data_IF_292506028030
#
_entry.id   IF_292506028030
#
_cell.length_a   1.000
_cell.length_b   1.000
_cell.length_c   1.000
_cell.angle_alpha   90.00
_cell.angle_beta   90.00
_cell.angle_gamma   90.00
#
_symmetry.space_group_name_H-M   'P 1'
#
loop_
_entity.id
_entity.type
_entity.pdbx_description
1 polymer ?
#
# COMPACT_ATOMS: atom_id res chain seq x y z
N UNK A 1 3.21 -0.15 -10.53
CA UNK A 1 1.96 0.07 -9.58
C UNK A 1 0.98 0.14 -10.85
N UNK A 2 0.70 0.96 -11.65
CA UNK A 2 -0.32 1.51 -12.26
C UNK A 2 -0.98 0.40 -13.02
N UNK A 3 -0.41 -0.38 -13.45
CA UNK A 3 -1.03 -1.99 -13.69
C UNK A 3 -1.83 -2.95 -12.81
N UNK A 4 -0.71 -2.74 -11.74
CA UNK A 4 -1.55 -3.19 -10.03
C UNK A 4 -2.72 -2.46 -10.08
N UNK A 5 -2.35 -1.02 -10.07
CA UNK A 5 -4.04 -0.57 -9.44
C UNK A 5 -4.99 -0.53 -10.50
N UNK A 6 -4.48 -0.40 -11.68
CA UNK A 6 -5.84 -0.92 -12.82
C UNK A 6 -6.26 -2.12 -12.49
N UNK A 7 -5.93 -3.34 -12.55
CA UNK A 7 -6.19 -4.56 -12.68
C UNK A 7 -6.86 -4.73 -10.98
N UNK A 8 -6.82 -4.11 -9.79
CA UNK A 8 -7.20 -4.14 -8.52
C UNK A 8 -8.30 -3.42 -8.55
N UNK A 9 -8.65 -2.03 -8.47
CA UNK A 9 -9.22 -0.87 -8.77
C UNK A 9 -10.07 -0.35 -10.02
N UNK A 10 -9.87 -1.58 -11.20
CA UNK A 10 -10.51 -0.98 -12.43
C UNK A 10 -10.67 0.38 -13.20
N UNK A 11 -9.54 1.27 -12.17
CA UNK A 11 -9.40 2.89 -12.64
C UNK A 11 -7.84 2.91 -13.40
N UNK A 12 -7.84 3.64 -14.06
CA UNK A 12 -6.75 4.46 -14.70
C UNK A 12 -6.39 5.48 -13.57
N UNK A 13 -5.57 5.71 -12.86
CA UNK A 13 -5.10 6.80 -11.95
C UNK A 13 -3.41 6.88 -12.81
N UNK A 14 -3.25 8.30 -12.04
CA UNK A 14 -1.96 8.79 -12.19
C UNK A 14 -1.07 8.88 -11.21
N UNK A 15 -0.09 8.91 -10.73
CA UNK A 15 0.62 8.96 -9.51
C UNK A 15 2.19 10.38 -9.96
N UNK A 16 2.25 11.09 -8.98
CA UNK A 16 3.12 11.97 -9.39
C UNK A 16 3.47 11.47 -8.08
N UNK A 17 5.44 11.71 -8.04
CA UNK A 17 5.62 12.05 -6.72
C UNK A 17 6.34 13.66 -5.80
N UNK A 18 5.78 14.54 -5.32
CA UNK A 18 5.93 15.61 -4.40
C UNK A 18 7.28 15.53 -3.84
N UNK A 19 8.50 16.19 -4.19
CA UNK A 19 9.63 15.94 -3.39
C UNK A 19 9.54 16.96 -2.05
N UNK A 20 8.79 17.86 -2.10
CA UNK A 20 8.25 18.17 -0.26
C UNK A 20 9.34 19.77 -0.51
N UNK A 21 9.59 20.60 -2.08
CA UNK A 21 10.00 22.00 -2.32
C UNK A 21 10.32 21.94 -3.65
N UNK A 22 10.25 22.88 -4.33
CA UNK A 22 10.37 23.33 -5.27
C UNK A 22 11.17 22.68 -6.29
N UNK A 23 10.94 22.59 -7.76
CA UNK A 23 11.61 21.00 -8.36
C UNK A 23 12.72 21.73 -8.73
N UNK A 24 12.69 23.48 -8.88
CA UNK A 24 13.57 23.87 -9.54
C UNK A 24 14.85 24.59 -8.88
N UNK A 25 14.50 24.30 -7.73
CA UNK A 25 15.85 24.55 -6.19
C UNK A 25 16.26 23.42 -5.84
N UNK A 26 17.52 22.98 -5.70
CA UNK A 26 18.12 22.16 -4.67
C UNK A 26 17.64 22.21 -3.37
N UNK A 27 17.93 20.99 -2.55
CA UNK A 27 17.06 21.39 -1.25
C UNK A 27 18.12 22.55 -0.42
N UNK A 28 19.21 22.29 -0.36
CA UNK A 28 20.05 23.50 0.14
C UNK A 28 19.34 24.95 0.03
N UNK A 29 19.14 25.40 -1.67
CA UNK A 29 18.51 26.22 -1.81
C UNK A 29 17.31 26.93 -1.31
N UNK A 30 16.35 25.37 -0.84
CA UNK A 30 15.07 26.00 -0.70
C UNK A 30 14.66 25.95 0.87
N UNK A 31 15.75 25.34 1.72
CA UNK A 31 16.61 25.27 2.61
C UNK A 31 16.50 26.67 3.22
N UNK A 32 17.64 27.37 2.51
CA UNK A 32 17.73 28.40 2.63
C UNK A 32 17.13 30.08 2.38
N UNK A 33 16.22 29.92 1.58
CA UNK A 33 14.99 30.71 1.13
C UNK A 33 13.91 30.01 2.40
N UNK A 34 13.73 29.65 2.90
CA UNK A 34 12.90 29.08 4.17
C UNK A 34 13.39 29.72 5.31
N UNK A 35 14.58 29.94 5.68
CA UNK A 35 15.28 30.05 7.30
C UNK A 35 14.96 31.22 7.88
N UNK A 36 14.23 32.19 7.54
CA UNK A 36 13.87 33.31 8.18
C UNK A 36 12.15 32.49 9.12
N UNK A 37 11.47 31.93 8.18
CA UNK A 37 10.11 31.62 7.92
C UNK A 37 10.18 30.48 9.03
N UNK A 38 10.87 29.69 8.95
CA UNK A 38 11.42 28.48 9.95
C UNK A 38 11.78 28.79 11.01
N UNK A 39 12.68 29.89 11.55
CA UNK A 39 12.85 30.39 12.52
C UNK A 39 11.82 30.70 13.06
N UNK A 40 11.42 31.77 13.03
CA UNK A 40 10.06 32.35 13.37
C UNK A 40 8.64 31.52 13.59
N UNK A 41 8.71 30.26 12.88
CA UNK A 41 7.40 29.04 13.34
C UNK A 41 7.79 27.91 14.04
N UNK A 42 9.22 27.78 13.91
CA UNK A 42 10.11 26.75 15.23
C UNK A 42 10.21 25.03 13.88
N UNK A 43 9.54 25.33 12.98
CA UNK A 43 9.65 24.01 11.90
C UNK A 43 10.05 24.76 10.81
N UNK A 44 10.12 22.99 10.18
CA UNK A 44 11.23 23.05 8.90
C UNK A 44 9.90 23.21 7.76
N UNK A 45 9.87 24.02 6.93
CA UNK A 45 8.81 23.92 5.64
C UNK A 45 9.00 23.18 4.26
N UNK A 46 10.22 23.20 4.11
CA UNK A 46 10.63 22.72 2.94
C UNK A 46 11.34 20.84 3.71
N UNK A 47 11.99 20.04 2.49
CA UNK A 47 12.49 18.95 3.09
C UNK A 47 11.47 17.88 2.30
N UNK A 48 12.16 16.60 2.70
CA UNK A 48 12.03 15.11 2.57
C UNK A 48 10.90 15.07 3.23
N UNK A 49 10.99 15.47 4.42
CA UNK A 49 9.70 15.08 5.44
C UNK A 49 8.27 15.97 4.75
N UNK A 50 8.30 16.71 3.91
CA UNK A 50 6.97 17.14 3.36
C UNK A 50 7.00 16.71 1.93
N UNK A 51 7.54 15.61 1.52
CA UNK A 51 7.41 14.67 0.06
C UNK A 51 6.18 13.49 0.75
N UNK A 52 5.32 13.91 -0.40
CA UNK A 52 4.16 13.42 -0.89
C UNK A 52 4.17 12.74 -2.19
N UNK A 53 2.77 11.57 -2.38
CA UNK A 53 2.64 11.26 -3.18
C UNK A 53 1.44 11.49 -3.99
N UNK A 54 0.74 12.68 -4.69
CA UNK A 54 -0.77 12.34 -5.18
C UNK A 54 -1.10 11.89 -6.08
N UNK A 55 -2.11 11.22 -5.75
CA UNK A 55 -2.82 10.06 -7.10
C UNK A 55 -4.35 10.90 -6.97
N UNK A 56 -4.39 10.88 -8.84
CA UNK A 56 -4.83 11.35 -9.29
C UNK A 56 -5.91 10.47 -10.40
N UNK A 57 -7.30 10.71 -10.27
CA UNK A 57 -8.06 10.26 -11.05
C UNK A 57 -9.07 11.42 -12.25
N UNK A 58 -9.18 11.23 -12.98
CA UNK A 58 -9.86 12.32 -14.22
C UNK A 58 -9.03 13.77 -13.57
N UNK A 59 -8.21 14.21 -13.54
CA UNK A 59 -7.51 14.89 -12.93
C UNK A 59 -7.79 15.93 -12.01
N UNK A 60 -8.35 14.66 -11.07
CA UNK A 60 -8.78 15.27 -9.34
C UNK A 60 -8.28 14.11 -8.95
N UNK A 61 -7.79 14.52 -7.02
CA UNK A 61 -7.16 13.76 -6.02
C UNK A 61 -8.39 12.41 -6.15
N UNK A 62 -7.59 11.29 -5.97
CA UNK A 62 -8.11 10.30 -5.41
C UNK A 62 -9.04 10.43 -4.45
N UNK A 63 -8.00 11.21 -3.15
CA UNK A 63 -8.58 10.87 -1.68
C UNK A 63 -10.12 11.88 -2.06
N UNK A 64 -10.19 12.84 -2.99
CA UNK A 64 -11.78 13.60 -2.85
C UNK A 64 -12.73 12.63 -3.60
N UNK A 65 -12.65 12.08 -4.53
CA UNK A 65 -13.27 11.57 -5.57
C UNK A 65 -13.56 9.95 -6.06
N UNK A 66 -12.58 9.46 -5.06
CA UNK A 66 -12.94 8.04 -4.70
C UNK A 66 -14.05 7.24 -3.93
N UNK A 67 -14.76 6.40 -3.79
CA UNK A 67 -15.06 5.52 -2.74
C UNK A 67 -14.35 5.12 -1.93
N UNK A 68 -14.60 5.00 -0.51
CA UNK A 68 -14.23 4.42 0.85
C UNK A 68 -13.13 3.09 0.23
N UNK A 69 -14.27 2.05 -0.50
CA UNK A 69 -13.72 0.75 -0.99
C UNK A 69 -12.58 1.32 -2.32
N UNK A 70 -12.82 2.23 -2.73
CA UNK A 70 -11.62 2.23 -4.25
C UNK A 70 -10.35 2.51 -3.29
N UNK A 71 -10.61 3.71 -2.59
CA UNK A 71 -9.69 4.35 -1.68
C UNK A 71 -8.50 3.02 -0.97
N UNK A 72 -9.72 1.67 -0.11
CA UNK A 72 -8.96 0.14 0.14
C UNK A 72 -8.33 -0.11 -1.27
N UNK A 73 -8.68 -0.17 -2.17
CA UNK A 73 -7.86 -0.96 -3.33
C UNK A 73 -6.89 0.07 -3.88
N UNK A 74 -6.98 1.19 -3.92
CA UNK A 74 -5.98 1.81 -3.96
C UNK A 74 -4.62 1.82 -3.10
N UNK A 75 -5.28 1.70 -1.82
CA UNK A 75 -3.81 1.47 -0.33
C UNK A 75 -3.05 -0.07 -0.96
N UNK A 76 -3.58 -0.85 -1.29
CA UNK A 76 -3.59 -2.70 -1.39
C UNK A 76 -2.77 -2.28 -2.17
N UNK A 77 -3.02 -1.35 -3.90
CA UNK A 77 -2.35 -1.33 -4.55
C UNK A 77 -0.76 -1.28 -4.60
N UNK A 78 -1.09 0.11 -3.52
CA UNK A 78 0.78 0.29 -3.15
C UNK A 78 1.31 -0.17 -2.37
N UNK A 79 0.85 -1.16 -1.63
CA UNK A 79 1.30 -2.03 -0.84
C UNK A 79 1.88 -3.34 -1.59
N UNK A 80 1.15 -3.84 -2.51
CA UNK A 80 1.68 -4.97 -3.11
C UNK A 80 2.90 -4.47 -4.41
N UNK A 81 2.62 -2.93 -4.46
CA UNK A 81 3.62 -2.70 -5.86
C UNK A 81 5.12 -2.50 -5.09
N UNK A 82 5.13 -1.99 -3.78
CA UNK A 82 6.20 -1.79 -2.91
C UNK A 82 6.51 -3.53 -2.70
N UNK A 83 5.35 -4.39 -2.44
CA UNK A 83 6.26 -5.92 -1.99
C UNK A 83 6.84 -6.26 -3.17
N UNK A 84 6.41 -6.07 -4.24
CA UNK A 84 6.89 -6.15 -5.68
C UNK A 84 8.50 -5.94 -6.01
N UNK A 85 8.61 -4.58 -5.49
CA UNK A 85 9.74 -4.13 -5.87
C UNK A 85 10.73 -4.59 -4.61
N UNK A 86 10.34 -4.59 -3.91
CA UNK A 86 11.41 -5.34 -2.56
C UNK A 86 11.80 -6.91 -2.29
N UNK A 87 11.14 -7.78 -3.02
CA UNK A 87 11.66 -8.95 -3.60
C UNK A 87 12.43 -9.40 -4.36
N UNK A 88 12.48 -8.23 -5.12
CA UNK A 88 13.90 -8.20 -6.10
C UNK A 88 15.11 -7.42 -5.59
N UNK A 89 15.33 -6.70 -4.33
CA UNK A 89 16.79 -5.68 -3.77
C UNK A 89 16.86 -6.80 -2.35
N UNK A 90 15.82 -7.45 -1.85
CA UNK A 90 15.89 -7.97 -0.60
C UNK A 90 16.51 -9.32 -0.28
N UNK A 91 17.16 -10.00 0.21
CA UNK A 91 17.80 -11.07 -0.07
C UNK A 91 17.15 -12.16 0.72
N UNK A 92 16.13 -11.79 1.64
CA UNK A 92 14.94 -13.30 1.83
C UNK A 92 13.32 -12.49 1.26
N UNK A 93 12.69 -13.78 1.19
CA UNK A 93 11.19 -12.80 0.86
C UNK A 93 10.56 -12.25 2.25
N UNK A 94 10.04 -11.26 1.53
CA UNK A 94 9.54 -10.52 2.61
C UNK A 94 8.12 -10.67 3.30
N UNK A 95 7.53 -10.16 4.57
CA UNK A 95 6.26 -10.88 4.87
C UNK A 95 5.28 -10.28 4.39
N UNK A 96 4.33 -10.74 4.12
CA UNK A 96 2.88 -9.82 3.94
C UNK A 96 1.57 -10.48 5.30
N UNK A 97 1.20 -10.01 5.54
CA UNK A 97 0.11 -10.09 7.03
C UNK A 97 -1.50 -9.29 6.69
N UNK A 98 -2.52 -10.41 6.62
CA UNK A 98 -3.36 -10.19 5.89
C UNK A 98 -4.48 -10.23 6.74
N UNK A 99 -5.33 -9.44 7.40
CA UNK A 99 -6.18 -9.50 8.35
C UNK A 99 -7.39 -9.70 7.78
N UNK A 100 -8.12 -10.45 7.80
CA UNK A 100 -9.54 -10.74 7.50
C UNK A 100 -9.57 -10.70 6.14
N UNK A 101 -9.19 -10.82 4.38
CA UNK A 101 -9.11 -10.03 3.55
C UNK A 101 -10.92 -10.64 3.04
N UNK A 102 -11.27 -11.45 3.41
CA UNK A 102 -12.47 -11.84 2.32
C UNK A 102 -13.41 -11.32 2.88
N UNK A 103 -13.92 -10.99 4.09
CA UNK A 103 -14.32 -9.86 5.01
C UNK A 103 -14.51 -8.18 4.32
N UNK A 104 -13.49 -7.66 3.53
CA UNK A 104 -12.92 -6.35 3.12
C UNK A 104 -13.10 -6.36 1.67
N UNK A 105 -13.67 -7.50 0.90
CA UNK A 105 -13.48 -7.58 -0.62
C UNK A 105 -14.53 -8.46 -0.79
N UNK A 106 -15.50 -7.59 -2.26
CA UNK A 106 -16.86 -8.53 -2.53
C UNK A 106 -15.32 -9.76 -3.28
N UNK A 107 -16.54 -10.86 -3.83
CA UNK A 107 -15.59 -12.21 -4.30
C UNK A 107 -15.03 -11.43 -5.76
N UNK A 108 -15.05 -10.91 -6.75
CA UNK A 108 -14.63 -10.39 -7.74
C UNK A 108 -13.29 -9.83 -7.50
N UNK A 109 -13.21 -9.10 -6.80
CA UNK A 109 -12.43 -8.14 -6.14
C UNK A 109 -10.81 -9.12 -5.14
N UNK A 110 -11.58 -9.48 -4.41
CA UNK A 110 -11.01 -10.71 -3.72
C UNK A 110 -10.11 -11.86 -4.62
N UNK A 111 -10.54 -12.03 -5.36
CA UNK A 111 -9.89 -12.88 -6.66
C UNK A 111 -9.27 -12.32 -7.52
N UNK A 112 -9.34 -10.82 -7.86
CA UNK A 112 -8.07 -10.39 -8.43
C UNK A 112 -6.89 -10.00 -7.44
N UNK A 113 -6.96 -10.14 -6.64
CA UNK A 113 -6.10 -9.88 -5.26
C UNK A 113 -5.36 -10.96 -5.09
N UNK A 114 -5.92 -12.24 -5.05
CA UNK A 114 -5.54 -13.40 -4.51
C UNK A 114 -4.24 -13.66 -6.25
N UNK A 115 -4.43 -13.00 -7.21
CA UNK A 115 -3.65 -13.13 -8.11
C UNK A 115 -2.83 -12.68 -8.08
N UNK A 116 -3.21 -11.19 -7.68
CA UNK A 116 -1.65 -10.63 -7.71
C UNK A 116 -1.10 -10.89 -6.34
N UNK A 117 -1.60 -11.24 -5.18
CA UNK A 117 -0.62 -12.29 -4.06
C UNK A 117 0.33 -13.03 -4.57
N UNK A 118 -0.12 -13.76 -5.55
CA UNK A 118 0.14 -15.57 -5.83
C UNK A 118 1.40 -15.30 -6.48
N UNK A 119 1.13 -13.82 -7.43
CA UNK A 119 2.66 -13.34 -8.36
C UNK A 119 3.70 -13.30 -7.72
N UNK A 120 3.93 -12.51 -6.09
CA UNK A 120 4.96 -12.21 -5.44
C UNK A 120 5.42 -13.10 -4.47
N UNK A 121 6.96 -13.30 -4.62
CA UNK A 121 7.58 -14.22 -4.03
C UNK A 121 7.57 -13.67 -2.45
N UNK A 122 6.61 -13.99 -1.70
CA UNK A 122 6.00 -13.33 -0.11
C UNK A 122 6.15 -14.65 0.73
N UNK A 123 6.10 -14.38 2.45
CA UNK A 123 5.96 -15.61 2.87
C UNK A 123 4.19 -14.32 3.43
N UNK A 124 3.26 -15.74 2.89
CA UNK A 124 2.28 -15.11 3.84
C UNK A 124 1.63 -15.18 4.79
N UNK A 125 1.03 -14.24 6.00
CA UNK A 125 0.34 -14.95 6.88
C UNK A 125 -1.01 -14.33 6.67
N UNK A 126 -2.44 -14.58 7.42
CA UNK A 126 -3.34 -14.15 6.92
C UNK A 126 -4.43 -15.20 8.05
N UNK A 127 -5.26 -14.09 8.32
CA UNK A 127 -6.13 -14.63 9.64
C UNK A 127 -7.39 -14.35 8.47
N UNK A 128 -8.13 -15.79 9.10
CA UNK A 128 -9.59 -16.06 8.48
C UNK A 128 -10.70 -16.35 9.94
N UNK A 129 -12.30 -15.80 9.88
CA UNK A 129 -12.86 -16.59 10.72
C UNK A 129 -13.80 -17.93 9.69
N UNK A 130 -13.07 -18.48 9.08
CA UNK A 130 -13.26 -19.28 8.34
C UNK A 130 -12.66 -20.99 8.56
N UNK A 131 -12.28 -21.59 8.49
CA UNK A 131 -11.26 -22.65 8.34
C UNK A 131 -11.10 -22.76 6.94
N UNK A 132 -11.36 -22.87 6.36
CA UNK A 132 -11.83 -22.71 4.63
C UNK A 132 -10.56 -21.56 3.98
N UNK A 133 -9.91 -21.92 3.56
CA UNK A 133 -9.06 -20.91 3.25
C UNK A 133 -9.67 -19.80 1.98
N UNK A 134 -10.44 -20.48 1.34
CA UNK A 134 -11.30 -20.42 0.18
C UNK A 134 -10.67 -20.05 -0.82
N UNK A 135 -10.30 -18.90 -1.87
CA UNK A 135 -9.43 -18.68 -3.00
C UNK A 135 -7.84 -18.83 -2.78
N UNK A 136 -7.42 -18.60 -1.32
CA UNK A 136 -5.96 -18.38 -1.19
C UNK A 136 -5.07 -20.10 -1.43
N UNK A 137 -6.06 -21.07 -1.99
CA UNK A 137 -5.53 -22.10 -1.76
C UNK A 137 -5.65 -22.90 -0.57
N UNK A 138 -4.54 -24.22 -0.41
CA UNK A 138 -4.50 -25.19 0.78
C UNK A 138 -2.99 -24.32 1.12
N UNK A 139 -2.98 -24.12 2.57
CA UNK A 139 -2.26 -23.29 3.65
C UNK A 139 -1.36 -24.44 3.59
N UNK A 140 0.53 -24.13 4.28
CA UNK A 140 0.99 -24.85 4.06
C UNK A 140 1.16 -25.56 5.85
N UNK A 141 0.58 -24.21 7.09
CA UNK A 141 0.27 -24.69 8.10
C UNK A 141 -1.24 -24.06 8.46
N UNK A 142 -2.51 -24.01 8.97
CA UNK A 142 -3.29 -23.75 9.78
C UNK A 142 -2.86 -23.73 11.90
N UNK A 143 -3.09 -22.43 11.85
CA UNK A 143 -3.70 -22.72 13.38
C UNK A 143 -4.72 -21.79 13.95
N UNK A 144 -5.54 -22.81 14.57
CA UNK A 144 -6.19 -22.11 15.22
C UNK A 144 -6.43 -21.03 16.66
N UNK A 145 -7.18 -20.14 16.60
CA UNK A 145 -6.50 -19.05 18.19
C UNK A 145 -8.13 -19.17 18.59
N UNK A 146 -7.79 -19.63 19.88
CA UNK A 146 -8.70 -19.32 20.13
C UNK A 146 -8.59 -18.71 22.16
N UNK A 147 -9.22 -18.19 22.95
CA UNK A 147 -9.21 -17.73 24.40
C UNK A 147 -7.63 -17.51 24.63
N UNK A 148 -6.49 -16.61 23.59
CA UNK A 148 -5.26 -16.33 23.91
C UNK A 148 -4.30 -17.30 23.62
N UNK A 149 -4.83 -18.50 23.47
CA UNK A 149 -4.05 -20.44 23.07
C UNK A 149 -4.26 -19.93 21.65
N UNK A 150 -2.72 -20.69 20.64
CA UNK A 150 -2.74 -20.61 19.49
C UNK A 150 -2.01 -22.59 19.86
N UNK A 151 -2.86 -22.93 18.63
CA UNK A 151 -2.46 -24.09 18.13
C UNK A 151 -2.37 -24.81 16.89
N UNK A 152 -1.72 -25.36 16.16
CA UNK A 152 -1.80 -25.90 14.83
C UNK A 152 -3.11 -26.98 15.02
N UNK A 153 -3.09 -27.11 13.74
CA UNK A 153 -4.45 -27.88 13.75
C UNK A 153 -4.13 -28.32 12.15
#
# INVERSE_FOLDING_TARGET
WSAMALALSGLELELSYLQGWPKDLSLAEALQACRERDALRGQTHAGPHRADVAIRWDGRLARESLSRGQQKLLAVSLILAQLALLQDVLPDAPLLLLDDPAAELDPSRLAVFIDQVARLRCQLVMTSLSPDSGPFGRPDRVFHVERGGVRQV
#
